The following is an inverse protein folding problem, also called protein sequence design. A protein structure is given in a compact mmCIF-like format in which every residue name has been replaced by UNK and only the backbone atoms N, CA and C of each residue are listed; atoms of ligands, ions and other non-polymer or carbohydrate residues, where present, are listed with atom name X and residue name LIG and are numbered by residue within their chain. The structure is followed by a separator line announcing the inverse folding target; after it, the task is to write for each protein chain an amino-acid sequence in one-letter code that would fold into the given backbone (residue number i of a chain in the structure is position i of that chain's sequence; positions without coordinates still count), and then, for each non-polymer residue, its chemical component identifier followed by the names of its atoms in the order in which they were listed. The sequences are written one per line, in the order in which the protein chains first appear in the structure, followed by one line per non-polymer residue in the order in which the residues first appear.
data_IF_432867576941
#
_entry.id   IF_432867576941
#
_cell.length_a   1.000
_cell.length_b   1.000
_cell.length_c   1.000
_cell.angle_alpha   90.00
_cell.angle_beta   90.00
_cell.angle_gamma   90.00
#
_symmetry.space_group_name_H-M   'P 1'
#
loop_
_entity.id
_entity.type
_entity.pdbx_description
1 polymer ?
#
# COMPACT_ATOMS: atom_id res chain seq x y z
N UNK A 1 -62.81 42.84 42.96
CA UNK A 1 -61.64 41.72 43.18
C UNK A 1 -60.94 41.38 42.28
N UNK A 2 -59.98 41.81 41.48
CA UNK A 2 -59.36 41.44 40.15
C UNK A 2 -57.99 40.28 40.30
N UNK A 3 -58.08 39.53 40.18
CA UNK A 3 -57.46 38.48 40.18
C UNK A 3 -56.11 38.51 38.86
N UNK A 4 -54.85 38.79 39.52
CA UNK A 4 -53.75 39.38 38.38
C UNK A 4 -53.34 37.62 38.21
N UNK A 5 -53.24 37.44 36.61
CA UNK A 5 -52.37 36.50 36.46
C UNK A 5 -51.17 36.18 36.52
N UNK A 6 -50.67 35.70 37.26
CA UNK A 6 -48.87 35.42 37.80
C UNK A 6 -48.71 34.16 36.28
N UNK A 7 -47.89 35.33 35.41
CA UNK A 7 -47.71 34.37 34.80
C UNK A 7 -45.98 33.86 34.87
N UNK A 8 -45.79 32.46 34.91
CA UNK A 8 -44.96 31.28 35.26
C UNK A 8 -43.85 31.69 34.30
N UNK A 9 -43.15 32.64 34.49
CA UNK A 9 -41.66 32.61 33.39
C UNK A 9 -40.82 31.41 33.28
N UNK A 10 -41.49 30.51 33.01
CA UNK A 10 -40.11 29.00 32.54
C UNK A 10 -38.94 29.62 31.98
N UNK A 11 -38.39 29.61 32.72
CA UNK A 11 -36.63 29.72 32.45
C UNK A 11 -36.17 28.80 31.65
N UNK A 12 -36.17 28.76 30.29
CA UNK A 12 -35.50 27.49 29.79
C UNK A 12 -33.87 27.43 29.78
N UNK A 13 -33.75 26.81 30.88
CA UNK A 13 -32.22 26.64 31.27
C UNK A 13 -31.30 26.25 30.26
N UNK A 14 -30.74 27.32 29.22
CA UNK A 14 -30.33 26.54 28.04
C UNK A 14 -28.82 25.63 28.38
N UNK A 15 -29.30 24.56 28.20
CA UNK A 15 -28.86 23.27 28.21
C UNK A 15 -27.27 23.17 27.12
N UNK A 16 -26.63 24.80 26.90
CA UNK A 16 -25.64 24.92 26.12
C UNK A 16 -24.69 24.42 26.41
N UNK A 17 -24.33 23.97 27.70
CA UNK A 17 -22.83 23.64 28.21
C UNK A 17 -22.83 21.78 27.59
N UNK A 18 -23.83 21.20 27.94
CA UNK A 18 -24.20 19.57 28.30
C UNK A 18 -23.43 18.91 26.52
N UNK A 19 -23.95 19.80 25.69
CA UNK A 19 -23.72 19.25 24.66
C UNK A 19 -21.86 19.25 23.76
N UNK A 20 -21.46 20.83 24.44
CA UNK A 20 -20.25 21.03 24.26
C UNK A 20 -19.55 20.29 24.61
N UNK A 21 -19.59 19.42 26.16
CA UNK A 21 -18.51 18.21 26.81
C UNK A 21 -18.87 17.17 26.17
N UNK A 22 -19.98 16.80 25.44
CA UNK A 22 -20.38 15.71 25.04
C UNK A 22 -19.58 15.69 23.68
N UNK A 23 -19.55 16.96 22.69
CA UNK A 23 -18.86 16.84 21.30
C UNK A 23 -17.74 16.77 22.12
N UNK A 24 -16.41 17.41 22.70
CA UNK A 24 -14.89 17.51 23.24
C UNK A 24 -15.04 15.70 23.10
N UNK A 25 -15.60 15.43 24.23
CA UNK A 25 -15.23 13.91 24.59
C UNK A 25 -14.94 13.00 23.12
N UNK A 26 -16.25 13.28 22.06
CA UNK A 26 -16.59 12.50 20.64
C UNK A 26 -15.46 12.70 19.98
N UNK A 27 -14.91 13.90 20.12
CA UNK A 27 -13.83 14.72 18.84
C UNK A 27 -12.51 13.43 18.79
N UNK A 28 -11.88 13.26 19.85
CA UNK A 28 -10.68 12.72 19.76
C UNK A 28 -10.94 11.16 19.33
N UNK A 29 -12.23 10.60 19.56
CA UNK A 29 -12.20 9.49 18.77
C UNK A 29 -12.60 9.25 17.37
N UNK A 30 -13.50 10.48 16.62
CA UNK A 30 -13.72 10.79 15.32
C UNK A 30 -12.07 10.85 14.67
N UNK A 31 -11.22 12.14 15.19
CA UNK A 31 -10.08 12.19 14.73
C UNK A 31 -9.20 10.65 14.69
N UNK A 32 -8.92 9.68 16.02
CA UNK A 32 -8.41 8.52 15.64
C UNK A 32 -9.20 7.65 14.48
N UNK A 33 -10.17 7.80 14.44
CA UNK A 33 -10.83 6.81 13.09
C UNK A 33 -10.31 7.09 12.03
N UNK A 34 -11.00 8.64 11.54
CA UNK A 34 -10.16 9.64 10.35
C UNK A 34 -9.26 8.87 10.20
N UNK A 35 -7.94 9.29 10.90
CA UNK A 35 -6.90 9.37 11.02
C UNK A 35 -6.31 7.51 10.40
N UNK A 36 -6.82 6.55 11.27
CA UNK A 36 -7.07 5.09 11.08
C UNK A 36 -7.27 4.87 9.17
N UNK A 37 -8.51 5.25 9.08
CA UNK A 37 -8.85 5.13 7.12
C UNK A 37 -7.96 5.86 6.27
N UNK A 38 -7.60 6.88 6.60
CA UNK A 38 -6.87 7.25 5.60
C UNK A 38 -5.75 6.54 5.75
N UNK A 39 -5.02 5.86 6.67
CA UNK A 39 -3.93 5.54 6.56
C UNK A 39 -3.61 3.94 5.72
N UNK A 40 -4.90 3.82 6.30
CA UNK A 40 -5.21 2.21 5.56
C UNK A 40 -5.32 2.48 4.24
N UNK A 41 -6.52 3.57 3.46
CA UNK A 41 -6.15 3.87 2.66
C UNK A 41 -5.01 3.92 1.64
N UNK A 42 -3.63 4.45 2.57
CA UNK A 42 -2.45 4.60 1.50
C UNK A 42 -1.62 3.16 1.72
N UNK A 43 -1.87 2.85 2.61
CA UNK A 43 -1.66 1.16 2.81
C UNK A 43 -2.15 0.17 1.23
N UNK A 44 -3.38 0.33 1.03
CA UNK A 44 -4.53 0.02 0.36
C UNK A 44 -3.82 0.27 -1.05
N UNK A 45 -3.68 1.58 -1.45
CA UNK A 45 -3.24 2.33 -2.11
C UNK A 45 -1.75 1.64 -3.45
N UNK A 46 -0.57 1.64 -2.12
CA UNK A 46 1.00 1.35 -2.08
C UNK A 46 0.42 -0.30 -2.52
N UNK A 47 -0.35 -1.13 -2.06
CA UNK A 47 -0.56 -2.46 -2.44
C UNK A 47 -1.00 -2.63 -3.24
N UNK A 48 -1.98 -2.07 -3.74
CA UNK A 48 -2.76 -2.01 -5.57
C UNK A 48 -1.69 -1.36 -6.66
N UNK A 49 -0.43 -0.64 -6.20
CA UNK A 49 0.15 0.11 -7.26
C UNK A 49 1.37 -1.07 -7.51
N UNK A 50 2.02 -1.90 -6.30
CA UNK A 50 2.93 -2.94 -6.25
C UNK A 50 2.24 -3.88 -7.26
N UNK A 51 1.23 -4.15 -6.79
CA UNK A 51 -0.01 -5.84 -7.76
C UNK A 51 0.41 -5.37 -9.03
N UNK A 52 -0.08 -4.44 -9.26
CA UNK A 52 -0.52 -3.12 -10.84
C UNK A 52 0.80 -3.54 -11.59
N UNK A 53 2.11 -2.86 -11.08
CA UNK A 53 3.64 -2.89 -11.50
C UNK A 53 3.98 -4.44 -11.41
N UNK A 54 3.93 -5.24 -10.46
CA UNK A 54 4.34 -6.64 -10.72
C UNK A 54 3.31 -7.40 -12.03
N UNK A 55 2.25 -7.07 -11.56
CA UNK A 55 1.54 -7.96 -13.30
C UNK A 55 1.82 -7.25 -14.55
N UNK A 56 1.54 -6.32 -14.46
CA UNK A 56 1.73 -5.02 -15.68
C UNK A 56 3.51 -5.65 -16.70
N UNK A 57 4.27 -5.52 -15.37
CA UNK A 57 6.08 -6.48 -15.77
C UNK A 57 6.18 -7.63 -16.65
N UNK A 58 5.38 -7.97 -15.61
CA UNK A 58 5.31 -9.45 -16.10
C UNK A 58 4.27 -9.87 -17.99
N UNK A 59 3.29 -8.98 -17.67
CA UNK A 59 2.53 -9.21 -19.52
C UNK A 59 3.22 -8.62 -19.79
N UNK A 60 4.08 -7.59 -19.76
CA UNK A 60 5.04 -7.03 -20.99
C UNK A 60 5.84 -7.50 -21.52
N UNK A 61 6.59 -8.60 -20.44
CA UNK A 61 7.77 -9.20 -20.55
C UNK A 61 7.79 -10.37 -21.93
N UNK A 62 6.15 -10.77 -21.67
CA UNK A 62 6.07 -12.30 -22.37
C UNK A 62 6.32 -12.32 -23.79
N UNK A 63 6.24 -10.90 -24.56
CA UNK A 63 6.64 -10.56 -25.87
C UNK A 63 7.96 -10.85 -25.89
N UNK A 64 9.35 -11.10 -24.49
CA UNK A 64 10.19 -10.93 -24.97
C UNK A 64 11.35 -12.58 -24.40
N UNK A 65 10.40 -13.78 -23.97
CA UNK A 65 10.42 -15.08 -23.97
C UNK A 65 10.46 -15.55 -25.53
N UNK A 66 11.53 -15.90 -25.68
CA UNK A 66 11.98 -16.94 -26.98
C UNK A 66 10.36 -17.78 -27.32
N UNK A 67 9.39 -18.10 -28.24
CA UNK A 67 8.48 -18.80 -28.78
C UNK A 67 8.81 -20.21 -28.64
N UNK A 68 10.47 -20.38 -29.23
CA UNK A 68 10.52 -21.95 -28.40
C UNK A 68 10.60 -22.59 -27.32
N UNK A 69 10.97 -21.27 -26.62
CA UNK A 69 10.05 -21.82 -25.01
C UNK A 69 8.92 -21.65 -24.82
N UNK A 70 8.11 -20.94 -24.91
CA UNK A 70 6.81 -20.59 -25.52
C UNK A 70 5.88 -22.49 -24.96
N UNK A 71 6.21 -23.00 -26.21
CA UNK A 71 5.63 -24.46 -26.88
C UNK A 71 6.32 -25.30 -26.25
N UNK A 72 7.62 -24.85 -25.97
CA UNK A 72 8.53 -26.46 -25.67
C UNK A 72 9.54 -26.28 -24.73
N UNK A 73 9.17 -26.30 -23.32
CA UNK A 73 10.17 -25.84 -22.14
C UNK A 73 10.85 -27.03 -21.71
N UNK A 74 10.71 -28.17 -22.36
CA UNK A 74 11.68 -29.07 -22.26
C UNK A 74 12.49 -28.85 -22.60
N UNK A 75 12.99 -28.09 -24.05
CA UNK A 75 14.18 -27.97 -24.61
C UNK A 75 15.40 -27.47 -23.75
N UNK A 76 16.60 -28.36 -24.07
CA UNK A 76 17.94 -27.46 -23.51
C UNK A 76 18.35 -26.28 -23.60
N UNK A 77 17.75 -25.72 -24.40
CA UNK A 77 17.34 -24.22 -24.33
C UNK A 77 16.80 -22.72 -23.68
N UNK A 78 15.66 -23.41 -22.81
CA UNK A 78 14.70 -23.26 -22.50
C UNK A 78 14.65 -23.28 -20.93
N UNK A 79 15.67 -23.59 -20.00
CA UNK A 79 15.94 -23.61 -18.28
C UNK A 79 15.39 -21.85 -18.02
N UNK A 80 15.08 -21.99 -16.50
CA UNK A 80 14.67 -21.14 -15.83
C UNK A 80 15.47 -20.15 -16.16
N UNK A 81 16.97 -20.41 -15.98
CA UNK A 81 17.96 -19.29 -15.63
C UNK A 81 17.90 -18.38 -17.01
N UNK A 82 18.28 -19.48 -17.92
CA UNK A 82 17.92 -18.40 -19.50
C UNK A 82 17.20 -17.51 -19.70
N UNK A 83 16.08 -17.94 -19.68
CA UNK A 83 14.67 -17.34 -19.98
C UNK A 83 14.79 -16.02 -18.72
N UNK A 84 14.87 -16.37 -17.40
CA UNK A 84 15.17 -15.19 -16.45
C UNK A 84 16.19 -14.05 -16.47
N UNK A 85 17.84 -14.48 -17.46
CA UNK A 85 18.40 -13.78 -17.90
C UNK A 85 18.24 -12.99 -18.96
N UNK A 86 17.20 -13.44 -19.85
CA UNK A 86 16.57 -12.76 -21.19
C UNK A 86 15.57 -11.30 -20.67
N UNK A 87 15.16 -12.07 -19.74
CA UNK A 87 13.30 -11.01 -19.52
C UNK A 87 13.98 -10.60 -18.16
N UNK A 88 14.72 -10.41 -17.58
CA UNK A 88 14.76 -10.02 -16.34
C UNK A 88 14.79 -8.07 -15.98
N UNK A 89 15.77 -8.01 -16.93
CA UNK A 89 15.89 -6.59 -17.66
C UNK A 89 14.73 -5.90 -17.41
N UNK A 90 14.16 -6.32 -18.59
CA UNK A 90 12.92 -5.49 -19.27
C UNK A 90 11.61 -5.77 -18.20
N UNK A 91 11.63 -6.50 -17.46
CA UNK A 91 11.00 -7.06 -16.50
C UNK A 91 10.86 -5.75 -15.34
N UNK A 92 12.19 -5.16 -14.87
CA UNK A 92 12.25 -4.57 -13.82
C UNK A 92 12.41 -3.24 -14.65
N UNK A 93 12.34 -3.13 -15.99
CA UNK A 93 12.70 -1.59 -16.56
C UNK A 93 11.06 -1.38 -16.59
N UNK A 94 10.26 -2.31 -16.90
CA UNK A 94 8.50 -1.94 -16.99
C UNK A 94 8.02 -1.49 -15.56
N UNK A 95 8.47 -2.64 -14.78
CA UNK A 95 8.18 -2.07 -12.76
C UNK A 95 8.15 -1.11 -13.00
N UNK A 96 10.27 -0.76 -12.69
CA UNK A 96 10.08 0.63 -12.68
C UNK A 96 9.19 1.89 -13.30
N UNK A 97 8.89 1.54 -14.57
CA UNK A 97 8.40 2.51 -15.60
C UNK A 97 6.86 3.00 -14.87
N UNK A 98 6.14 1.72 -14.21
CA UNK A 98 5.01 1.63 -13.85
C UNK A 98 4.60 2.70 -12.27
N UNK A 99 5.54 1.84 -11.67
CA UNK A 99 6.00 2.51 -10.12
C UNK A 99 6.16 4.27 -10.38
N UNK A 100 7.18 4.82 -11.56
CA UNK A 100 7.82 6.26 -11.39
C UNK A 100 6.27 6.60 -12.43
N UNK A 101 5.54 6.12 -12.94
CA UNK A 101 4.37 7.37 -13.45
C UNK A 101 3.94 7.66 -12.71
N UNK A 102 3.70 6.82 -11.18
CA UNK A 102 3.04 7.93 -9.54
C UNK A 102 3.27 8.37 -8.91
N UNK A 103 5.18 7.71 -8.54
CA UNK A 103 5.81 8.33 -7.55
C UNK A 103 6.58 9.78 -7.95
N UNK A 104 6.48 10.12 -9.51
CA UNK A 104 7.63 10.75 -10.25
C UNK A 104 9.29 10.60 -10.14
N UNK A 105 9.33 9.45 -10.16
CA UNK A 105 10.55 9.03 -10.23
C UNK A 105 11.44 9.43 -11.29
N UNK A 106 12.66 9.63 -11.24
CA UNK A 106 13.65 9.41 -12.43
C UNK A 106 14.91 8.43 -12.47
N UNK A 107 15.28 8.53 -13.51
CA UNK A 107 16.39 7.41 -14.05
C UNK A 107 16.30 6.02 -13.38
N UNK A 108 17.28 6.15 -12.83
CA UNK A 108 17.56 4.50 -11.32
C UNK A 108 16.51 5.14 -9.78
N UNK A 109 15.91 5.97 -9.80
CA UNK A 109 15.38 6.48 -8.82
C UNK A 109 13.94 6.07 -8.81
N UNK A 110 13.13 5.18 -8.03
CA UNK A 110 12.02 4.93 -8.40
C UNK A 110 10.93 5.78 -7.43
N UNK A 111 11.24 7.32 -6.87
CA UNK A 111 10.49 8.30 -6.09
C UNK A 111 10.47 8.11 -4.83
N UNK A 112 9.23 8.86 -4.94
CA UNK A 112 8.65 8.80 -3.39
C UNK A 112 7.25 8.55 -3.18
N UNK A 113 6.66 7.99 -2.40
CA UNK A 113 4.97 7.41 -2.05
C UNK A 113 4.63 8.32 -1.35
N UNK A 114 3.84 8.88 -1.01
CA UNK A 114 3.38 9.95 0.05
C UNK A 114 4.24 10.47 0.97
N UNK A 115 5.69 10.99 0.51
CA UNK A 115 6.84 11.41 1.05
C UNK A 115 7.63 10.66 1.46
N UNK A 116 7.54 9.00 1.50
CA UNK A 116 8.25 7.82 1.89
C UNK A 116 9.12 7.54 0.49
N UNK A 117 10.81 8.31 0.40
CA UNK A 117 11.05 7.63 -0.77
C UNK A 117 11.40 5.92 -0.75
N UNK A 118 11.29 5.65 -1.84
CA UNK A 118 11.14 4.18 -2.66
C UNK A 118 12.47 3.75 -2.36
N UNK A 119 13.10 2.29 -2.00
CA UNK A 119 14.56 2.01 -1.97
C UNK A 119 14.83 1.35 -3.40
N UNK A 120 15.88 1.25 -4.37
CA UNK A 120 16.21 0.75 -4.96
C UNK A 120 15.68 -0.89 -5.20
N UNK A 121 16.17 -1.23 -3.86
CA UNK A 121 15.87 -2.99 -4.14
C UNK A 121 14.07 -3.43 -3.43
N UNK A 122 13.23 -2.21 -3.28
CA UNK A 122 11.80 -2.73 -3.65
C UNK A 122 11.53 -3.67 -4.80
N UNK A 123 12.79 -3.34 -5.66
CA UNK A 123 11.63 -4.87 -7.46
C UNK A 123 12.99 -6.07 -6.93
N UNK A 124 12.33 -7.38 -6.50
CA UNK A 124 13.29 -8.71 -6.78
C UNK A 124 12.58 -9.29 -8.01
N UNK A 125 13.74 -9.83 -8.49
CA UNK A 125 13.38 -10.57 -9.46
C UNK A 125 13.92 -11.96 -9.19
N UNK A 126 13.01 -13.41 -9.26
CA UNK A 126 13.84 -14.57 -8.71
C UNK A 126 12.87 -16.06 -9.60
N UNK A 127 13.78 -16.71 -9.99
CA UNK A 127 13.64 -18.20 -10.46
C UNK A 127 12.69 -19.17 -9.89
N UNK A 128 11.81 -19.54 -10.39
CA UNK A 128 10.57 -20.47 -9.39
C UNK A 128 11.24 -21.84 -9.44
N UNK A 129 11.26 -22.29 -8.20
CA UNK A 129 12.00 -23.98 -8.46
C UNK A 129 10.88 -25.19 -9.12
N UNK A 130 9.85 -24.49 -9.38
CA UNK A 130 8.61 -25.54 -9.73
C UNK A 130 8.45 -25.19 -11.05
N UNK A 131 8.60 -24.98 -12.23
CA UNK A 131 8.34 -24.74 -13.78
C UNK A 131 7.57 -23.81 -14.16
N UNK A 132 8.16 -22.72 -13.30
CA UNK A 132 7.54 -21.12 -14.04
C UNK A 132 9.54 -20.52 -14.18
N UNK A 133 9.08 -19.71 -14.98
CA UNK A 133 10.31 -18.39 -15.20
C UNK A 133 11.16 -17.58 -14.03
N UNK A 134 9.92 -17.13 -13.79
CA UNK A 134 10.37 -15.58 -13.15
C UNK A 134 9.32 -15.28 -12.26
N UNK A 135 9.47 -15.14 -11.24
CA UNK A 135 8.53 -13.92 -10.36
C UNK A 135 8.87 -13.30 -9.78
N UNK A 136 8.30 -12.06 -9.96
CA UNK A 136 8.30 -10.54 -9.91
C UNK A 136 8.00 -10.31 -8.04
N UNK A 137 8.63 -10.00 -7.26
CA UNK A 137 8.02 -9.20 -5.91
C UNK A 137 8.56 -7.81 -5.87
N UNK A 138 7.44 -6.94 -5.14
CA UNK A 138 7.97 -5.68 -5.07
C UNK A 138 7.28 -5.40 -4.15
N UNK A 139 8.04 -5.24 -2.77
CA UNK A 139 8.32 -5.23 -1.32
C UNK A 139 8.90 -3.98 -1.01
N UNK A 140 8.11 -2.83 -0.38
CA UNK A 140 8.67 -2.25 1.13
C UNK A 140 8.75 -2.70 2.33
N UNK A 141 10.14 -3.16 2.79
CA UNK A 141 10.60 -3.54 4.15
C UNK A 141 10.35 -2.56 5.13
N UNK A 142 10.04 -3.31 6.29
CA UNK A 142 10.21 -2.53 7.24
C UNK A 142 9.40 -0.65 6.77
N UNK A 143 8.27 -1.08 6.98
CA UNK A 143 7.00 -0.11 6.74
C UNK A 143 7.11 0.33 8.02
N UNK A 144 6.61 -0.44 9.06
CA UNK A 144 6.53 0.01 10.37
C UNK A 144 7.48 1.39 10.99
N UNK A 145 9.05 1.14 10.40
CA UNK A 145 9.90 2.29 10.84
C UNK A 145 9.64 3.83 10.05
N UNK A 146 9.17 3.61 8.87
CA UNK A 146 8.93 4.84 7.97
C UNK A 146 7.37 4.59 7.17
N UNK A 147 6.50 4.46 8.14
CA UNK A 147 5.32 4.72 7.98
C UNK A 147 4.75 6.03 7.10
N UNK A 148 3.99 6.19 5.94
CA UNK A 148 3.15 7.11 5.35
C UNK A 148 2.92 8.11 6.25
N UNK A 149 2.25 7.70 7.10
CA UNK A 149 1.70 8.85 8.35
C UNK A 149 2.50 8.66 9.46
N UNK A 150 2.49 9.78 10.77
CA UNK A 150 3.55 8.84 12.00
C UNK A 150 2.33 8.44 12.63
N UNK A 151 2.70 7.19 13.34
CA UNK A 151 1.82 6.16 13.74
C UNK A 151 2.14 6.64 15.22
N UNK A 152 2.77 7.03 15.66
CA UNK A 152 3.66 7.40 17.53
C UNK A 152 2.23 7.57 17.84
N UNK A 153 1.33 7.93 17.34
CA UNK A 153 0.11 8.39 18.48
C UNK A 153 -0.91 7.19 18.41
N UNK A 154 -0.83 6.76 17.60
CA UNK A 154 -2.09 5.60 17.42
C UNK A 154 -1.39 4.20 18.72
N UNK A 155 -0.28 3.85 17.73
CA UNK A 155 0.75 3.09 18.59
C UNK A 155 0.85 3.30 19.96
N UNK A 156 0.87 4.53 20.31
CA UNK A 156 0.84 4.63 22.34
C UNK A 156 -0.60 4.90 22.75
N UNK A 157 -1.56 4.89 21.82
CA UNK A 157 -3.20 4.76 22.49
C UNK A 157 -3.71 3.31 22.30
N UNK A 158 -3.01 2.38 21.73
CA UNK A 158 -3.14 1.02 21.61
C UNK A 158 -3.23 0.30 22.85
N UNK A 159 -3.66 -0.71 23.21
CA UNK A 159 -3.18 -1.86 24.50
C UNK A 159 -2.61 -2.48 23.53
N UNK A 160 -0.89 -2.74 23.95
CA UNK A 160 -0.47 -3.62 23.12
C UNK A 160 0.50 -3.79 22.52
N UNK A 161 1.61 -4.43 23.35
CA UNK A 161 3.26 -4.52 22.66
C UNK A 161 4.04 -4.52 21.16
N UNK A 162 2.82 -4.30 20.22
CA UNK A 162 2.51 -4.57 18.47
C UNK A 162 2.08 -3.03 17.94
N UNK A 163 2.75 -2.94 16.90
CA UNK A 163 1.91 -2.05 16.02
C UNK A 163 1.03 -2.73 15.58
N UNK A 164 -0.10 -2.14 14.86
CA UNK A 164 -1.29 -2.17 13.99
C UNK A 164 -1.18 -1.94 12.40
N UNK A 165 -0.25 -1.97 12.51
CA UNK A 165 0.32 -1.21 10.97
C UNK A 165 1.36 -2.58 10.54
N UNK A 166 0.99 -2.77 8.93
CA UNK A 166 1.78 -3.87 8.13
C UNK A 166 3.26 -3.75 8.72
N UNK A 167 4.09 -4.47 8.76
CA UNK A 167 5.91 -4.83 8.99
C UNK A 167 6.29 -4.54 7.65
N UNK A 168 5.45 -5.06 6.45
CA UNK A 168 5.93 -4.89 4.81
C UNK A 168 5.10 -4.78 4.29
N UNK A 169 4.76 -4.02 2.83
CA UNK A 169 3.89 -3.71 1.94
C UNK A 169 4.40 -4.48 1.34
N UNK A 170 3.85 -5.66 0.77
CA UNK A 170 4.68 -6.73 -0.54
C UNK A 170 3.44 -6.91 -1.42
N UNK A 171 3.93 -7.26 -3.23
CA UNK A 171 3.10 -7.83 -4.11
C UNK A 171 4.05 -8.47 -4.54
N UNK A 172 3.56 -9.59 -5.36
CA UNK A 172 4.19 -10.78 -6.35
C UNK A 172 3.21 -11.19 -7.48
N UNK A 173 4.01 -11.46 -8.47
CA UNK A 173 3.20 -12.11 -9.96
C UNK A 173 4.42 -12.94 -10.59
N UNK A 174 3.69 -13.72 -11.08
CA UNK A 174 4.50 -15.26 -11.53
C UNK A 174 4.12 -15.30 -13.26
N UNK A 175 5.44 -15.46 -13.89
CA UNK A 175 5.11 -15.76 -15.27
C UNK A 175 5.79 -17.41 -15.11
N UNK A 176 4.50 -18.23 -15.20
CA UNK A 176 4.69 -19.53 -15.84
C UNK A 176 4.55 -19.55 -17.28
N UNK A 177 5.42 -20.40 -18.26
CA UNK A 177 5.61 -21.08 -18.95
C UNK A 177 5.27 -22.93 -19.32
N UNK A 178 4.45 -23.15 -19.97
CA UNK A 178 3.63 -24.66 -19.82
C UNK A 178 5.07 -25.54 -20.80
#
# INVERSE_FOLDING_TARGET
MMMKPEFLTYRLIRQRGSVAIETVCLMPVIIILLFAVIHYSMIFFAANLFDYAAKESIRQSIAYVDEACYFDYASSDCSDTQVLNNVSGVIRDNAIGVIQGVTHGKGASLGSLFGVTLPDSLITISAIESGGCCEVTISLPNYQETPFLPTGIIDGLLPGDGSVFPTEITASAVLKLN
#
